data_IF_723650058565
#
_entry.id   IF_723650058565
#
_cell.length_a   1.000
_cell.length_b   1.000
_cell.length_c   1.000
_cell.angle_alpha   90.00
_cell.angle_beta   90.00
_cell.angle_gamma   90.00
#
_symmetry.space_group_name_H-M   'P 1'
#
loop_
_entity.id
_entity.type
_entity.pdbx_description
1 polymer ?
#
# COMPACT_ATOMS: atom_id res chain seq x y z
N UNK A 1 -34.13 6.40 9.28
CA UNK A 1 -33.21 5.48 9.23
C UNK A 1 -32.80 4.50 8.13
N UNK A 2 -32.73 4.18 7.17
CA UNK A 2 -33.06 3.22 6.43
C UNK A 2 -32.42 2.92 5.12
N UNK A 3 -31.54 4.18 4.63
CA UNK A 3 -31.31 4.44 3.21
C UNK A 3 -29.34 4.35 3.56
N UNK A 4 -29.40 3.96 4.50
CA UNK A 4 -27.46 4.03 4.83
C UNK A 4 -26.49 1.98 4.19
N UNK A 5 -27.73 1.37 4.07
CA UNK A 5 -27.23 -0.04 3.81
C UNK A 5 -27.33 -0.42 2.05
N UNK A 6 -27.24 0.36 0.99
CA UNK A 6 -26.90 -0.28 -0.23
C UNK A 6 -25.46 0.25 -1.22
N UNK A 7 -25.05 0.50 -0.15
CA UNK A 7 -23.29 1.22 -0.22
C UNK A 7 -22.41 0.08 -0.13
N UNK A 8 -22.78 -1.30 0.53
CA UNK A 8 -21.65 -1.88 1.31
C UNK A 8 -21.92 -2.96 1.14
N UNK A 9 -22.16 -3.71 0.11
CA UNK A 9 -21.68 -5.27 -0.50
C UNK A 9 -20.25 -5.76 -1.54
N UNK A 10 -19.29 -4.81 -0.91
CA UNK A 10 -18.02 -5.17 -1.03
C UNK A 10 -17.88 -6.72 -0.49
N UNK A 11 -17.65 -7.48 -0.52
CA UNK A 11 -17.37 -8.57 0.15
C UNK A 11 -17.13 -8.32 1.38
N UNK A 12 -17.64 -9.26 2.41
CA UNK A 12 -17.26 -8.65 4.25
C UNK A 12 -15.63 -8.72 4.03
N UNK A 13 -14.71 -7.53 4.52
CA UNK A 13 -13.39 -7.75 4.86
C UNK A 13 -13.68 -8.97 6.02
N UNK A 14 -12.07 -9.38 5.71
CA UNK A 14 -11.46 -10.55 6.84
C UNK A 14 -11.83 -9.80 8.17
N UNK A 15 -12.56 -10.38 9.04
CA UNK A 15 -12.32 -9.55 10.76
C UNK A 15 -11.31 -10.46 11.06
N UNK A 16 -9.82 -9.53 10.83
CA UNK A 16 -8.49 -10.15 11.59
C UNK A 16 -7.87 -10.11 12.80
N UNK A 17 -7.82 -10.62 13.57
CA UNK A 17 -7.16 -10.57 14.86
C UNK A 17 -5.80 -9.09 14.67
N UNK A 18 -5.68 -7.91 15.80
CA UNK A 18 -4.73 -7.67 16.48
C UNK A 18 -2.76 -8.12 15.64
N UNK A 19 -3.26 -9.23 16.20
CA UNK A 19 -1.64 -10.16 15.99
C UNK A 19 -1.78 -10.45 14.94
N UNK A 20 -2.81 -10.74 13.49
CA UNK A 20 -2.76 -11.28 12.51
C UNK A 20 -2.51 -9.93 11.61
N UNK A 21 -2.98 -8.59 11.87
CA UNK A 21 -2.40 -7.37 11.33
C UNK A 21 -1.46 -7.04 11.54
N UNK A 22 -0.68 -7.27 12.25
CA UNK A 22 0.92 -7.11 13.20
C UNK A 22 1.56 -7.99 11.95
N UNK A 23 1.58 -9.37 11.75
CA UNK A 23 1.80 -10.03 11.07
C UNK A 23 1.83 -10.09 9.46
N UNK A 24 0.39 -9.38 9.32
CA UNK A 24 -0.13 -8.82 8.00
C UNK A 24 1.39 -7.57 8.16
N UNK A 25 1.20 -6.40 8.35
CA UNK A 25 1.81 -4.77 8.23
C UNK A 25 2.72 -5.47 8.18
N UNK A 26 3.86 -6.33 9.10
CA UNK A 26 5.43 -6.74 8.63
C UNK A 26 5.69 -7.52 7.88
N UNK A 27 4.84 -8.31 7.19
CA UNK A 27 5.27 -9.20 6.04
C UNK A 27 5.01 -8.22 4.78
N UNK A 28 4.30 -7.18 4.71
CA UNK A 28 3.96 -6.05 3.89
C UNK A 28 5.33 -5.42 4.08
N UNK A 29 5.86 -4.64 5.44
CA UNK A 29 6.69 -3.91 5.22
C UNK A 29 7.82 -4.64 4.49
N UNK A 30 7.92 -5.75 4.85
CA UNK A 30 9.75 -6.83 4.02
C UNK A 30 9.58 -6.94 2.80
N UNK A 31 7.93 -6.91 2.51
CA UNK A 31 8.13 -6.92 1.01
C UNK A 31 8.00 -5.79 -0.04
N UNK A 32 7.70 -4.58 0.53
CA UNK A 32 7.77 -2.92 0.23
C UNK A 32 9.24 -3.18 0.00
N UNK A 33 10.18 -3.77 0.97
CA UNK A 33 11.60 -3.45 1.10
C UNK A 33 12.67 -4.28 0.03
N UNK A 34 11.89 -5.39 -0.23
CA UNK A 34 12.82 -6.19 -1.11
C UNK A 34 12.24 -5.70 -2.62
N UNK A 35 11.49 -4.94 -2.92
CA UNK A 35 10.53 -4.75 -4.08
C UNK A 35 10.23 -3.06 -4.60
N UNK A 36 10.98 -2.52 -3.80
CA UNK A 36 10.19 -1.15 -4.30
C UNK A 36 9.82 -0.24 -5.38
N UNK A 37 10.15 -0.87 -6.51
CA UNK A 37 9.85 -0.44 -7.89
C UNK A 37 8.64 -1.24 -7.94
N UNK A 38 8.51 -2.70 -8.16
CA UNK A 38 7.25 -3.24 -8.05
C UNK A 38 5.63 -2.03 -7.21
N UNK A 39 5.79 -1.48 -6.08
CA UNK A 39 5.56 -0.68 -5.19
C UNK A 39 5.50 0.47 -5.05
N UNK A 40 5.73 0.98 -6.43
CA UNK A 40 5.93 2.49 -6.71
C UNK A 40 4.72 3.31 -6.02
N UNK A 41 3.77 2.79 -5.52
CA UNK A 41 2.14 3.52 -5.23
C UNK A 41 2.90 3.33 -3.48
N UNK A 42 3.32 2.73 -2.77
CA UNK A 42 3.44 2.72 -1.53
C UNK A 42 5.00 3.08 -1.25
N UNK A 43 4.62 4.37 -0.27
CA UNK A 43 5.89 5.07 -0.23
C UNK A 43 6.50 4.87 1.60
N UNK A 44 7.88 4.32 1.74
CA UNK A 44 8.17 4.18 2.95
C UNK A 44 8.10 5.85 3.67
N UNK A 45 8.06 6.31 4.43
CA UNK A 45 7.72 7.76 5.46
C UNK A 45 9.12 7.43 6.16
N UNK A 46 8.98 6.26 7.15
CA UNK A 46 10.62 5.62 7.92
C UNK A 46 9.74 3.96 8.19
N UNK A 47 10.39 3.96 9.47
CA UNK A 47 10.67 2.15 9.89
C UNK A 47 9.17 1.94 10.07
N UNK A 48 8.03 2.72 10.56
CA UNK A 48 7.38 2.08 10.62
C UNK A 48 6.40 2.77 10.06
N UNK A 49 6.05 3.60 9.59
CA UNK A 49 5.05 4.18 8.69
C UNK A 49 5.23 4.14 6.77
N UNK A 50 3.95 3.81 6.47
CA UNK A 50 4.08 3.98 4.65
C UNK A 50 2.87 4.61 4.38
N UNK A 51 2.81 5.26 3.07
CA UNK A 51 1.60 5.99 2.24
C UNK A 51 1.34 5.26 0.88
N UNK A 52 0.50 5.31 0.62
CA UNK A 52 -0.27 4.71 0.00
C UNK A 52 -1.05 5.51 -0.57
N UNK A 53 -0.83 6.20 -2.25
CA UNK A 53 -1.25 6.44 -3.18
C UNK A 53 -2.18 6.14 -4.03
N UNK A 54 -2.17 4.22 -4.25
CA UNK A 54 -3.03 3.70 -5.11
C UNK A 54 -3.23 2.98 -4.55
N UNK A 55 -4.92 2.40 -5.12
CA UNK A 55 -5.79 1.24 -4.80
C UNK A 55 -6.34 0.53 -5.46
N UNK A 56 -5.90 -0.81 -5.53
CA UNK A 56 -6.54 -1.68 -6.56
C UNK A 56 -7.76 -2.61 -5.89
N UNK A 57 -7.90 -2.11 -4.72
CA UNK A 57 -9.16 -2.94 -4.18
C UNK A 57 -10.45 -2.73 -4.68
N UNK A 58 -11.21 -3.58 -5.08
CA UNK A 58 -12.60 -2.51 -5.69
C UNK A 58 -13.65 -1.94 -4.67
N UNK A 59 -13.30 -1.79 -3.40
CA UNK A 59 -14.21 -1.12 -2.79
C UNK A 59 -13.20 0.35 -2.08
N UNK A 60 -12.08 -0.01 -2.88
CA UNK A 60 -11.05 1.76 -2.32
C UNK A 60 -11.16 2.19 -4.15
N UNK A 61 -11.35 1.72 -5.18
CA UNK A 61 -11.43 2.03 -6.25
C UNK A 61 -11.56 3.22 -7.21
N UNK A 62 -12.74 3.74 -6.39
CA UNK A 62 -13.57 4.86 -6.28
C UNK A 62 -13.22 5.75 -5.70
N UNK A 63 -11.78 5.82 -5.37
CA UNK A 63 -11.41 7.03 -3.86
C UNK A 63 -9.75 6.97 -4.26
N UNK A 64 -9.34 5.96 -5.52
CA UNK A 64 -8.34 6.51 -6.40
C UNK A 64 -8.15 7.70 -7.09
N UNK A 65 -7.35 8.33 -6.66
CA UNK A 65 -7.08 10.29 -7.31
C UNK A 65 -7.70 10.90 -6.30
N UNK A 66 -8.41 10.49 -5.44
CA UNK A 66 -9.30 11.53 -4.34
C UNK A 66 -8.73 11.50 -2.99
N UNK A 67 -7.51 10.09 -2.42
CA UNK A 67 -7.30 9.63 -1.51
C UNK A 67 -6.13 9.28 -1.14
N UNK A 68 -5.21 9.78 -0.36
CA UNK A 68 -3.96 8.56 0.24
C UNK A 68 -4.72 8.01 1.48
N UNK A 69 -3.51 6.83 1.57
CA UNK A 69 -3.59 6.20 3.28
C UNK A 69 -2.00 6.50 4.08
N UNK A 70 -2.49 6.72 5.09
CA UNK A 70 -1.13 6.58 6.03
C UNK A 70 -1.55 5.01 7.03
N UNK A 71 -0.60 4.15 6.65
CA UNK A 71 -0.15 3.24 7.35
C UNK A 71 0.42 3.22 8.41
N UNK A 72 0.38 2.86 9.42
CA UNK A 72 1.35 3.59 10.65
C UNK A 72 0.59 2.10 12.11
N UNK A 73 1.64 1.33 12.83
CA UNK A 73 1.27 0.38 13.39
C UNK A 73 0.19 0.32 14.49
N UNK A 74 -0.70 -0.57 13.47
CA UNK A 74 -2.19 -1.05 14.33
C UNK A 74 -2.91 0.20 14.41
N UNK A 75 -2.73 1.08 13.42
CA UNK A 75 -3.98 2.11 12.72
C UNK A 75 -3.54 2.49 11.28
N UNK A 76 -5.26 2.96 10.73
CA UNK A 76 -4.93 3.14 9.13
C UNK A 76 -5.79 4.49 9.28
N UNK A 77 -4.79 5.47 8.44
CA UNK A 77 -5.47 6.70 8.47
C UNK A 77 -5.95 7.26 6.95
N UNK A 78 -6.65 7.53 6.37
CA UNK A 78 -6.71 8.11 5.09
C UNK A 78 -7.16 9.94 5.06
N UNK A 79 -6.84 10.83 4.06
CA UNK A 79 -6.88 12.10 3.80
C UNK A 79 -7.38 12.41 2.55
N UNK A 80 -8.11 13.16 2.13
CA UNK A 80 -8.99 13.66 1.04
C UNK A 80 -8.21 14.69 0.87
N UNK A 81 -7.80 14.85 -0.75
CA UNK A 81 -7.01 16.04 -1.47
C UNK A 81 -8.36 16.91 -1.43
N UNK A 82 -7.93 18.23 -1.39
CA UNK A 82 -9.10 19.02 -1.76
C UNK A 82 -9.91 18.78 -2.65
N UNK A 83 -10.98 19.53 -2.48
CA UNK A 83 -12.18 18.85 -3.84
C UNK A 83 -12.39 16.88 -4.54
N UNK A 84 -11.89 16.74 -3.23
CA UNK A 84 -12.52 15.35 -3.12
C UNK A 84 -13.52 14.64 -1.69
N UNK A 85 -14.64 13.91 -2.51
CA UNK A 85 -15.74 14.00 -1.76
C UNK A 85 -16.01 12.39 -0.81
N UNK A 86 -17.51 12.12 -0.04
CA UNK A 86 -17.53 11.06 0.37
C UNK A 86 -17.70 10.10 -0.47
N UNK A 87 -18.02 8.88 -0.88
CA UNK A 87 -18.28 8.25 -1.81
C UNK A 87 -17.70 7.88 -3.23
N UNK A 88 -16.68 8.61 -3.52
CA UNK A 88 -15.70 9.12 -4.51
C UNK A 88 -15.98 10.04 -5.10
N UNK A 89 -17.29 10.60 -5.21
CA UNK A 89 -18.07 11.65 -6.14
C UNK A 89 -16.74 12.99 -6.17
N UNK A 90 -16.09 13.28 -5.47
CA UNK A 90 -15.27 14.10 -5.51
C UNK A 90 -14.42 14.79 -6.81
N UNK A 91 -14.29 16.09 -7.11
CA UNK A 91 -12.98 16.75 -8.16
C UNK A 91 -11.95 16.93 -7.28
N UNK A 92 -11.32 16.33 -7.85
CA UNK A 92 -9.73 16.96 -7.58
C UNK A 92 -8.63 17.23 -8.88
N UNK A 93 -8.51 18.59 -9.05
CA UNK A 93 -7.76 18.91 -10.50
C UNK A 93 -6.36 18.00 -10.56
N UNK A 94 -5.96 17.94 -12.20
CA UNK A 94 -4.25 17.48 -11.78
C UNK A 94 -3.42 18.34 -11.53
N UNK A 95 -2.41 18.30 -11.29
CA UNK A 95 -1.60 19.47 -10.31
C UNK A 95 -0.24 18.55 -9.10
N UNK A 96 0.09 20.08 -8.62
CA UNK A 96 1.41 19.93 -7.78
C UNK A 96 0.33 19.97 -6.16
N UNK A 97 0.25 19.21 -5.47
CA UNK A 97 -0.25 19.03 -4.15
C UNK A 97 0.50 19.73 -3.07
N UNK A 98 0.34 20.47 -2.11
CA UNK A 98 1.13 20.93 -0.74
C UNK A 98 0.23 20.70 0.46
N UNK A 99 1.06 19.55 1.16
CA UNK A 99 -0.55 19.15 2.23
C UNK A 99 0.48 18.78 3.41
N UNK A 100 -0.13 19.21 4.32
CA UNK A 100 0.25 18.76 6.21
C UNK A 100 -0.85 17.53 6.58
N UNK A 101 -0.08 16.50 6.88
CA UNK A 101 -1.26 15.39 7.40
C UNK A 101 -0.10 15.36 8.73
N UNK A 102 -1.16 14.68 10.17
CA UNK A 102 -1.24 14.28 11.31
C UNK A 102 -1.16 13.08 11.80
N UNK A 103 -0.22 12.13 11.91
CA UNK A 103 -0.05 10.73 12.26
C UNK A 103 -1.08 10.69 13.54
N UNK A 104 -1.56 9.27 13.87
CA UNK A 104 -2.39 9.15 15.23
C UNK A 104 -1.14 9.42 16.45
N UNK A 105 -0.06 8.75 16.18
CA UNK A 105 0.99 9.25 17.03
C UNK A 105 1.33 10.66 17.26
N UNK A 106 0.94 11.84 17.10
CA UNK A 106 0.78 13.03 16.97
C UNK A 106 1.92 13.83 16.04
N UNK A 107 2.67 12.61 15.15
CA UNK A 107 3.49 13.14 14.37
C UNK A 107 3.22 13.95 13.28
N UNK A 108 3.60 14.60 12.67
CA UNK A 108 3.28 15.76 11.45
C UNK A 108 3.64 15.67 9.95
N UNK A 109 3.67 15.30 9.41
CA UNK A 109 4.49 15.57 7.71
C UNK A 109 4.04 16.70 6.82
N UNK A 110 4.51 17.06 6.35
CA UNK A 110 4.90 17.98 4.86
C UNK A 110 4.85 17.13 4.17
N UNK A 111 3.62 16.53 3.23
CA UNK A 111 3.49 15.88 1.75
C UNK A 111 3.45 16.07 0.46
N UNK A 112 4.02 16.17 -0.40
CA UNK A 112 4.18 16.89 -2.04
C UNK A 112 3.63 15.57 -2.51
N UNK A 113 2.35 16.41 -3.38
CA UNK A 113 1.59 14.90 -4.38
C UNK A 113 1.61 15.07 -5.57
N UNK A 114 1.84 14.69 -6.82
CA UNK A 114 1.17 15.41 -8.03
C UNK A 114 0.00 14.46 -8.23
N UNK A 115 -1.08 15.09 -8.82
CA UNK A 115 -2.41 14.35 -9.56
C UNK A 115 -1.90 14.57 -11.13
N UNK A 116 -1.63 13.48 -11.38
CA UNK A 116 -1.27 13.85 -12.83
C UNK A 116 -2.39 13.35 -13.82
N UNK A 117 -1.95 13.27 -15.10
CA UNK A 117 -3.80 13.80 -16.16
C UNK A 117 -4.44 12.28 -16.09
N UNK A 118 -3.90 11.32 -15.66
CA UNK A 118 -4.63 9.92 -15.87
C UNK A 118 -5.62 9.80 -14.07
N UNK A 119 -5.32 10.76 -13.06
CA UNK A 119 -6.26 10.68 -12.27
C UNK A 119 -5.18 9.61 -11.30
N UNK A 120 -3.69 9.77 -11.35
CA UNK A 120 -2.86 9.15 -10.22
C UNK A 120 -1.83 9.88 -9.68
N UNK A 121 -1.84 9.38 -8.11
CA UNK A 121 -1.27 10.00 -7.37
C UNK A 121 0.05 9.76 -6.97
N UNK A 122 1.06 10.34 -7.17
CA UNK A 122 2.34 10.41 -7.35
C UNK A 122 2.96 10.98 -6.42
N UNK A 123 3.88 10.37 -4.81
CA UNK A 123 4.46 11.11 -4.02
C UNK A 123 6.15 12.02 -4.72
N UNK A 124 5.99 13.30 -4.39
CA UNK A 124 7.42 14.12 -4.85
C UNK A 124 8.13 13.69 -3.44
N UNK A 125 7.65 14.20 -2.19
CA UNK A 125 8.43 13.80 -0.92
C UNK A 125 7.58 14.29 0.01
N UNK A 126 8.45 13.88 1.26
CA UNK A 126 7.41 13.68 2.46
C UNK A 126 8.85 14.22 3.10
N UNK A 127 8.46 15.27 4.11
CA UNK A 127 9.17 16.13 5.06
C UNK A 127 8.57 16.11 6.44
N UNK A 128 8.99 16.53 7.45
CA UNK A 128 8.69 16.83 8.86
C UNK A 128 7.96 18.40 8.56
N UNK A 129 6.67 18.32 9.06
CA UNK A 129 5.70 19.50 8.78
C UNK A 129 6.53 20.37 9.60
N UNK A 130 6.21 22.16 9.11
CA UNK A 130 6.87 22.91 9.46
C UNK A 130 5.45 23.47 11.00
N UNK A 131 6.95 24.28 11.93
CA UNK A 131 5.58 24.25 13.27
C UNK A 131 4.15 25.46 12.80
N UNK A 132 3.22 25.16 13.41
CA UNK A 132 1.91 25.54 13.52
C UNK A 132 1.99 27.49 13.74
N UNK A 133 1.73 28.08 12.25
CA UNK A 133 1.98 29.44 12.15
C UNK A 133 2.85 29.88 11.11
N UNK A 134 3.81 28.79 10.50
CA UNK A 134 4.55 29.30 9.42
C UNK A 134 3.82 29.41 8.15
N UNK A 135 4.58 30.63 7.29
CA UNK A 135 3.47 30.73 5.76
C UNK A 135 2.72 30.09 5.56
N UNK A 136 1.09 30.03 4.54
CA UNK A 136 0.64 29.29 4.36
C UNK A 136 1.00 28.77 2.89
N UNK A 137 1.75 28.06 2.84
CA UNK A 137 2.35 27.48 1.70
C UNK A 137 1.32 26.26 1.52
N UNK A 138 0.61 25.46 2.25
CA UNK A 138 0.11 24.50 2.11
C UNK A 138 -1.43 24.62 3.08
N UNK A 139 -1.33 22.86 2.21
CA UNK A 139 -3.05 22.69 3.30
C UNK A 139 -2.45 21.43 4.14
N UNK A 140 -3.89 21.78 5.54
CA UNK A 140 -3.77 20.85 6.35
C UNK A 140 -4.82 19.65 5.91
N UNK A 141 -4.34 18.77 5.91
CA UNK A 141 -5.73 17.88 5.70
C UNK A 141 -6.31 16.91 6.73
N UNK A 142 -7.79 17.01 7.09
CA UNK A 142 -8.47 16.51 8.27
C UNK A 142 -7.81 14.73 8.11
N UNK A 143 -7.79 14.69 9.47
CA UNK A 143 -7.15 12.86 9.66
C UNK A 143 -8.75 12.33 9.73
N UNK A 144 -8.72 11.30 9.04
CA UNK A 144 -9.74 10.50 9.33
C UNK A 144 -9.18 8.79 9.64
N UNK A 145 -9.52 7.73 10.37
CA UNK A 145 -9.51 6.42 10.95
C UNK A 145 -10.16 5.85 10.08
N UNK A 146 -9.42 4.83 9.25
CA UNK A 146 -10.18 3.58 9.10
C UNK A 146 -10.28 2.49 9.82
N UNK A 147 -10.95 1.71 9.80
CA UNK A 147 -10.69 0.17 9.95
C UNK A 147 -10.15 -0.61 10.01
N UNK A 148 -9.11 -1.05 10.60
CA UNK A 148 -7.93 -1.94 9.90
C UNK A 148 -7.94 -3.12 8.98
N UNK A 149 -9.56 -3.58 9.15
CA UNK A 149 -9.81 -4.96 8.42
C UNK A 149 -10.47 -4.80 7.01
N UNK A 150 -10.56 -3.06 6.91
CA UNK A 150 -10.79 -2.64 5.47
C UNK A 150 -9.21 -2.38 4.62
N UNK A 151 -8.25 -2.64 5.15
CA UNK A 151 -6.91 -2.28 4.81
C UNK A 151 -5.85 -3.46 4.86
N UNK A 152 -6.74 -4.86 5.35
CA UNK A 152 -5.92 -6.09 5.55
C UNK A 152 -6.05 -6.54 3.72
N UNK A 153 -7.52 -5.91 3.45
CA UNK A 153 -7.04 -6.82 1.68
C UNK A 153 -6.52 -6.22 0.84
N UNK A 154 -5.98 -4.94 0.76
CA UNK A 154 -5.26 -4.31 -0.10
C UNK A 154 -3.94 -4.74 0.40
N UNK A 155 -3.47 -4.52 1.41
CA UNK A 155 -2.24 -5.02 1.94
C UNK A 155 -1.85 -6.65 1.28
N UNK A 156 -2.62 -7.56 1.93
CA UNK A 156 -3.14 -8.80 1.59
C UNK A 156 -2.68 -9.44 -0.28
N UNK A 157 -3.49 -8.54 -1.01
CA UNK A 157 -3.89 -8.31 -2.66
C UNK A 157 -2.43 -7.64 -3.11
N UNK A 158 -1.41 -6.49 -2.50
CA UNK A 158 -0.13 -6.07 -2.70
C UNK A 158 1.09 -7.06 -2.69
N UNK A 159 1.01 -8.17 -1.33
CA UNK A 159 1.99 -8.92 -1.49
C UNK A 159 1.88 -10.13 -2.45
N UNK A 160 0.52 -10.52 -2.63
CA UNK A 160 0.46 -11.56 -3.65
C UNK A 160 0.43 -11.07 -5.09
N UNK A 161 -0.09 -9.91 -5.21
CA UNK A 161 0.99 -9.29 -6.76
C UNK A 161 2.59 -9.16 -6.64
N UNK A 162 2.91 -8.68 -5.56
CA UNK A 162 4.21 -8.81 -5.82
C UNK A 162 5.06 -10.21 -6.06
N UNK A 163 4.50 -11.49 -4.97
CA UNK A 163 5.14 -13.02 -5.11
C UNK A 163 4.70 -12.96 -6.92
N UNK A 164 3.33 -12.85 -6.76
CA UNK A 164 3.39 -13.18 -8.53
C UNK A 164 4.10 -12.46 -9.54
N UNK A 165 4.53 -11.13 -9.48
CA UNK A 165 5.91 -10.12 -10.15
C UNK A 165 7.12 -11.01 -10.16
N UNK A 166 7.36 -11.47 -9.10
CA UNK A 166 8.75 -12.39 -8.88
C UNK A 166 8.71 -13.77 -9.82
N UNK A 167 7.26 -14.56 -9.71
CA UNK A 167 7.61 -15.62 -10.20
C UNK A 167 7.28 -15.39 -11.54
N UNK A 168 6.52 -14.33 -12.08
CA UNK A 168 6.87 -14.51 -13.37
C UNK A 168 8.01 -13.92 -13.78
N UNK A 169 8.52 -12.94 -13.47
CA UNK A 169 9.98 -12.51 -13.71
C UNK A 169 10.95 -13.88 -13.74
N UNK A 170 11.00 -14.70 -12.96
CA UNK A 170 11.48 -16.19 -12.92
C UNK A 170 11.21 -17.19 -14.31
N UNK A 171 10.32 -17.01 -14.45
CA UNK A 171 9.73 -17.67 -15.42
C UNK A 171 9.85 -17.05 -16.75
N UNK A 172 10.20 -15.55 -17.24
CA UNK A 172 10.69 -15.39 -18.28
C UNK A 172 11.87 -15.16 -18.46
N UNK A 173 12.49 -15.44 -17.26
CA UNK A 173 13.81 -15.04 -17.78
C UNK A 173 14.63 -16.29 -18.27
N UNK A 174 16.46 -15.60 -18.96
CA UNK A 174 17.15 -16.51 -19.61
C UNK A 174 17.66 -17.11 -18.40
N UNK A 175 18.31 -18.63 -18.42
CA UNK A 175 19.04 -19.36 -17.37
C UNK A 175 19.89 -18.78 -16.43
N UNK A 176 20.66 -17.69 -17.06
CA UNK A 176 21.63 -17.03 -16.50
C UNK A 176 20.90 -16.10 -15.16
N UNK A 177 19.83 -15.68 -15.87
CA UNK A 177 19.51 -14.96 -14.78
C UNK A 177 18.08 -15.28 -14.03
N UNK A 178 17.89 -16.94 -14.00
CA UNK A 178 16.74 -17.56 -13.24
C UNK A 178 17.82 -17.71 -12.43
N UNK A 179 19.44 -18.17 -12.85
CA UNK A 179 20.35 -18.83 -11.37
C UNK A 179 20.28 -17.94 -10.75
N UNK A 180 20.64 -16.30 -11.24
CA UNK A 180 20.66 -15.05 -10.01
C UNK A 180 19.69 -14.84 -9.59
N UNK A 181 18.03 -15.24 -9.89
CA UNK A 181 17.45 -14.89 -9.12
C UNK A 181 16.77 -15.97 -7.84
N UNK A 182 17.25 -17.34 -8.47
CA UNK A 182 17.60 -18.26 -7.32
C UNK A 182 17.88 -17.77 -6.43
N UNK A 183 19.42 -17.15 -6.45
CA UNK A 183 20.53 -16.74 -5.67
C UNK A 183 19.58 -15.89 -4.46
N UNK A 184 19.18 -14.82 -5.35
CA UNK A 184 18.38 -14.08 -4.55
C UNK A 184 17.16 -14.18 -3.80
N UNK A 185 16.73 -15.06 -4.34
CA UNK A 185 15.52 -15.75 -3.67
C UNK A 185 16.20 -16.93 -2.31
N UNK A 186 16.95 -17.40 -2.25
CA UNK A 186 17.80 -17.94 -0.92
C UNK A 186 18.25 -17.42 -0.07
N UNK A 187 18.20 -16.03 -0.35
CA UNK A 187 18.94 -15.19 0.59
C UNK A 187 17.81 -14.39 0.85
N UNK A 188 16.79 -13.96 0.41
CA UNK A 188 15.74 -13.24 0.92
C UNK A 188 14.84 -13.46 1.97
N UNK A 189 14.52 -12.58 2.78
CA UNK A 189 13.90 -12.50 3.92
C UNK A 189 12.80 -12.41 3.71
N UNK A 190 12.05 -11.99 2.93
CA UNK A 190 10.24 -11.81 2.11
C UNK A 190 9.37 -13.01 2.58
N UNK A 191 10.04 -14.14 1.38
CA UNK A 191 9.12 -15.46 1.60
C UNK A 191 9.07 -16.11 2.78
N UNK A 192 9.39 -16.04 3.57
CA UNK A 192 9.36 -16.30 5.27
C UNK A 192 8.00 -15.56 5.92
N UNK A 193 8.30 -14.28 5.32
CA UNK A 193 7.62 -13.14 6.32
C UNK A 193 6.03 -12.80 5.33
N UNK A 194 6.15 -13.14 4.48
CA UNK A 194 4.09 -12.96 3.78
C UNK A 194 3.80 -14.62 3.32
N UNK A 195 4.67 -15.63 4.25
CA UNK A 195 3.95 -17.01 4.14
C UNK A 195 2.79 -16.33 5.04
N UNK A 196 1.24 -17.52 4.49
CA UNK A 196 -0.13 -17.24 5.33
C UNK A 196 -0.82 -15.79 5.25
N UNK A 197 -0.01 -14.59 4.39
CA UNK A 197 -0.81 -13.92 4.45
C UNK A 197 -1.96 -14.17 3.21
N UNK A 198 -2.09 -14.51 2.30
CA UNK A 198 -3.31 -14.99 1.42
C UNK A 198 -2.68 -16.20 0.73
N UNK A 199 -4.65 -17.20 0.61
CA UNK A 199 -4.23 -18.80 -0.55
C UNK A 199 -3.42 -17.60 -1.52
N UNK A 200 -3.63 -17.07 -2.34
CA UNK A 200 -2.94 -16.71 -3.32
C UNK A 200 -1.60 -16.30 -3.43
N UNK A 201 -1.03 -15.63 -2.28
CA UNK A 201 0.16 -15.75 -1.99
C UNK A 201 1.20 -17.07 -1.76
N UNK A 202 0.33 -18.18 -0.79
CA UNK A 202 0.51 -19.38 -0.61
C UNK A 202 1.00 -20.19 -2.07
N UNK A 203 -0.05 -20.10 -2.84
CA UNK A 203 0.04 -20.39 -4.11
C UNK A 203 1.31 -20.15 -4.60
N UNK A 204 1.06 -18.79 -5.31
CA UNK A 204 2.06 -18.31 -5.75
C UNK A 204 3.58 -18.80 -5.43
N UNK A 205 3.82 -18.77 -3.73
CA UNK A 205 5.20 -19.13 -3.24
C UNK A 205 5.44 -20.54 -3.36
N UNK A 206 4.77 -21.66 -3.64
CA UNK A 206 4.83 -22.75 -4.17
C UNK A 206 5.65 -23.08 -5.12
N UNK A 207 4.85 -21.64 -6.44
CA UNK A 207 4.79 -22.05 -7.76
C UNK A 207 6.07 -21.77 -8.43
N UNK A 208 6.49 -20.75 -7.39
CA UNK A 208 7.88 -19.94 -7.47
C UNK A 208 8.86 -21.24 -7.05
N UNK A 209 8.64 -21.91 -5.90
CA UNK A 209 9.68 -22.74 -5.29
C UNK A 209 9.95 -24.25 -6.12
N UNK A 210 8.94 -24.52 -6.79
CA UNK A 210 8.86 -25.63 -7.45
C UNK A 210 9.87 -25.11 -8.97
N UNK A 211 9.45 -23.91 -9.38
CA UNK A 211 10.28 -23.65 -10.58
C UNK A 211 11.39 -23.34 -10.00
N UNK A 212 12.19 -23.09 -9.02
CA UNK A 212 13.54 -22.72 -8.89
C UNK A 212 14.06 -24.66 -8.75
N UNK A 213 13.31 -24.97 -7.28
CA UNK A 213 13.99 -26.37 -7.44
C UNK A 213 14.51 -27.74 -8.82
N UNK A 214 13.62 -27.37 -9.99
CA UNK A 214 13.79 -27.67 -10.90
C UNK A 214 14.96 -27.46 -12.38
N UNK A 215 15.18 -25.95 -11.66
CA UNK A 215 16.44 -25.84 -12.55
C UNK A 215 17.57 -25.60 -11.98
N UNK A 216 17.80 -26.34 -10.62
CA UNK A 216 18.83 -26.83 -10.12
C UNK A 216 18.99 -28.49 -9.66
N UNK A 217 18.50 -28.84 -10.55
CA UNK A 217 18.74 -30.73 -10.71
C UNK A 217 18.57 -30.57 -11.79
#
# INVERSE_FOLDING_TARGET
MLLRRLLYREAPFEPLTDAELRRLEAAFGEMVEGHPLIYYWIHRIDGVRWLITDFFHPSMLRYRGLEFVLVERGTVSYYRLPGAKVGGTGRVAAGNYRVSITSPAGAAFLTEIRKNALGRLELLGVSPAPASGASPSHVELPRHSLEPSKFADEMKAAIAGGVEWVYRRYRSADDRTKAALADEWRDARWPRAVRGASPETDAYLRMLEQSIARTTS
#
